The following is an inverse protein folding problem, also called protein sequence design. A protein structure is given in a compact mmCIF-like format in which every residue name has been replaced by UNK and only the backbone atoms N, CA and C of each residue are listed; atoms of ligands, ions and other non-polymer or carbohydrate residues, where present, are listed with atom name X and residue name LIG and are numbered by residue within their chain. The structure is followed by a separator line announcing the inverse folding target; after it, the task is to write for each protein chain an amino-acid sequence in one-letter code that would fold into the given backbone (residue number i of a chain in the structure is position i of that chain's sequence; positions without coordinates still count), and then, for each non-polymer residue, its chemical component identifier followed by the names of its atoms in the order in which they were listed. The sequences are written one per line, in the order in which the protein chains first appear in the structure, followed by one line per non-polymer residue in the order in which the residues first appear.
data_IF_409896270075
#
_entry.id   IF_409896270075
#
_cell.length_a   1.000
_cell.length_b   1.000
_cell.length_c   1.000
_cell.angle_alpha   90.00
_cell.angle_beta   90.00
_cell.angle_gamma   90.00
#
_symmetry.space_group_name_H-M   'P 1'
#
loop_
_entity.id
_entity.type
_entity.pdbx_description
1 polymer ?
#
# COMPACT_ATOMS: atom_id res chain seq x y z
N UNK A 1 8.51 -19.62 14.81
CA UNK A 1 7.85 -19.39 13.46
C UNK A 1 8.07 -17.68 13.25
N UNK A 2 8.18 -16.84 11.90
CA UNK A 2 8.00 -15.75 12.28
C UNK A 2 6.64 -15.13 11.85
N UNK A 3 6.05 -14.14 12.74
CA UNK A 3 4.93 -13.48 11.92
C UNK A 3 5.10 -13.12 10.98
N UNK A 4 4.08 -12.83 10.04
CA UNK A 4 3.78 -12.79 8.80
C UNK A 4 4.50 -11.39 9.42
N UNK A 5 4.51 -10.67 7.76
CA UNK A 5 5.24 -9.66 7.74
C UNK A 5 3.56 -8.55 7.41
N UNK A 6 3.54 -6.87 7.54
CA UNK A 6 2.74 -6.19 6.60
C UNK A 6 2.97 -6.09 5.46
N UNK A 7 1.77 -5.59 4.65
CA UNK A 7 2.36 -5.07 3.29
C UNK A 7 1.30 -3.64 3.08
N UNK A 8 1.94 -2.77 2.32
CA UNK A 8 0.83 -1.48 2.20
C UNK A 8 1.06 -1.62 0.95
N UNK A 9 -0.30 -1.78 -0.07
CA UNK A 9 -0.48 -2.27 -1.72
C UNK A 9 -0.91 -0.58 -1.94
N UNK A 10 -0.53 -0.15 -3.01
CA UNK A 10 -0.82 1.53 -3.46
C UNK A 10 -1.34 0.81 -5.17
N UNK A 11 -2.13 1.39 -5.35
CA UNK A 11 -2.41 1.44 -7.21
C UNK A 11 -2.98 2.70 -7.67
N UNK A 12 -2.26 3.59 -8.04
CA UNK A 12 -2.11 5.00 -8.41
C UNK A 12 -2.46 5.31 -9.58
N UNK A 13 -3.38 5.94 -10.14
CA UNK A 13 -3.74 7.00 -12.08
C UNK A 13 -3.79 8.10 -11.34
N UNK A 14 -3.37 8.79 -12.72
CA UNK A 14 -3.48 9.93 -12.96
C UNK A 14 -2.93 10.84 -11.93
N UNK A 15 -1.72 10.94 -11.78
CA UNK A 15 -0.90 11.42 -10.79
C UNK A 15 -0.39 13.06 -10.79
N UNK A 16 -0.92 14.09 -10.78
CA UNK A 16 -0.28 15.41 -10.93
C UNK A 16 1.14 15.49 -10.72
N UNK A 17 1.83 16.54 -11.90
CA UNK A 17 3.04 16.37 -11.55
C UNK A 17 3.07 18.19 -11.47
N UNK A 18 3.38 18.08 -9.78
CA UNK A 18 3.00 19.68 -8.80
C UNK A 18 3.57 19.40 -7.57
N UNK A 19 3.79 20.79 -7.26
CA UNK A 19 4.96 20.95 -6.06
C UNK A 19 4.57 20.22 -4.57
N UNK A 20 3.15 19.91 -4.84
CA UNK A 20 2.76 18.95 -3.24
C UNK A 20 2.84 17.06 -3.65
N UNK A 21 3.31 16.86 -5.18
CA UNK A 21 3.51 15.49 -5.13
C UNK A 21 4.71 15.32 -4.93
N UNK A 22 5.73 16.31 -5.07
CA UNK A 22 6.98 16.38 -5.16
C UNK A 22 7.70 16.20 -3.29
N UNK A 23 6.71 17.32 -2.40
CA UNK A 23 6.63 17.08 -1.48
C UNK A 23 6.55 16.20 -0.27
N UNK A 24 5.17 15.32 -0.74
CA UNK A 24 4.64 13.96 -0.46
C UNK A 24 5.96 12.97 -0.89
N UNK A 25 6.07 13.20 -1.75
CA UNK A 25 7.72 12.36 -1.87
C UNK A 25 8.46 12.35 -1.27
N UNK A 26 9.00 13.43 -0.91
CA UNK A 26 10.04 14.05 -0.20
C UNK A 26 9.94 13.57 1.49
N UNK A 27 8.76 13.03 1.74
CA UNK A 27 8.21 13.31 3.18
C UNK A 27 7.97 11.83 3.42
N UNK A 28 7.51 11.31 2.69
CA UNK A 28 6.78 9.79 2.78
C UNK A 28 7.83 8.43 3.62
N UNK A 29 9.22 8.87 3.01
CA UNK A 29 10.11 8.06 4.39
C UNK A 29 10.08 8.41 4.58
N UNK A 30 10.20 9.56 5.33
CA UNK A 30 10.18 9.56 6.78
C UNK A 30 9.33 9.02 8.05
N UNK A 31 8.48 9.68 7.35
CA UNK A 31 6.94 8.88 8.11
C UNK A 31 6.94 7.83 8.45
N UNK A 32 7.62 6.62 7.26
CA UNK A 32 7.77 5.23 7.55
C UNK A 32 8.77 4.57 8.20
N UNK A 33 9.85 5.18 8.49
CA UNK A 33 10.69 4.98 9.29
C UNK A 33 10.61 4.11 10.52
N UNK A 34 9.65 5.07 11.34
CA UNK A 34 9.34 4.62 12.79
C UNK A 34 8.85 3.21 12.78
N UNK A 35 8.29 3.12 12.00
CA UNK A 35 7.55 1.76 11.67
C UNK A 35 8.32 0.35 11.09
N UNK A 36 9.28 1.11 10.21
CA UNK A 36 10.04 -0.29 9.85
C UNK A 36 10.22 -0.33 8.49
N UNK A 37 9.05 1.07 8.20
CA UNK A 37 8.61 0.42 6.27
C UNK A 37 10.06 0.86 5.69
N UNK A 38 9.70 0.28 4.54
CA UNK A 38 10.38 0.45 3.00
C UNK A 38 9.56 0.13 1.79
N UNK A 39 10.08 0.70 0.67
CA UNK A 39 9.88 0.52 -0.36
C UNK A 39 10.67 -0.65 -1.19
N UNK A 40 9.23 -1.79 -1.67
CA UNK A 40 9.72 -2.65 -2.53
C UNK A 40 9.17 -2.20 -3.85
N UNK A 41 8.33 -1.96 -4.21
CA UNK A 41 7.90 -1.55 -5.92
C UNK A 41 7.55 0.47 -5.59
N UNK A 42 8.08 0.82 -6.64
CA UNK A 42 7.42 2.49 -6.44
C UNK A 42 7.64 2.70 -8.24
N UNK A 43 6.97 2.59 -8.65
CA UNK A 43 6.18 3.17 -10.21
C UNK A 43 7.38 2.19 -11.27
N UNK A 44 7.92 0.82 -10.72
CA UNK A 44 8.73 0.56 -11.49
C UNK A 44 8.41 -0.04 -13.02
N UNK A 45 9.25 -0.36 -13.94
CA UNK A 45 8.71 -1.57 -15.13
C UNK A 45 7.54 -2.16 -15.11
N UNK A 46 6.66 -2.14 -15.26
CA UNK A 46 5.31 -2.60 -15.20
C UNK A 46 5.60 -3.68 -16.76
N UNK A 47 5.31 -4.79 -16.86
CA UNK A 47 4.55 -5.63 -17.97
C UNK A 47 3.89 -6.67 -17.48
N UNK A 48 2.74 -6.16 -17.88
CA UNK A 48 0.89 -6.30 -18.61
C UNK A 48 1.01 -7.86 -18.98
N UNK A 49 0.68 -9.11 -18.73
CA UNK A 49 0.76 -10.15 -19.03
C UNK A 49 -1.31 -11.05 -19.39
N UNK A 50 -2.18 -10.42 -18.50
CA UNK A 50 -3.49 -10.45 -18.45
C UNK A 50 -3.70 -9.11 -17.94
N UNK A 51 -5.24 -8.92 -18.46
CA UNK A 51 -6.11 -8.14 -18.28
C UNK A 51 -5.59 -6.75 -18.81
N UNK A 52 -5.94 -5.70 -18.11
CA UNK A 52 -5.99 -3.87 -18.64
C UNK A 52 -5.11 -3.67 -17.13
N UNK A 53 -4.04 -2.55 -17.12
CA UNK A 53 -3.39 -1.71 -16.35
C UNK A 53 -3.06 -0.52 -16.42
N UNK A 54 -3.43 0.60 -15.89
CA UNK A 54 -3.55 1.71 -16.18
C UNK A 54 -2.66 2.29 -15.53
N UNK A 55 -2.47 1.99 -14.11
CA UNK A 55 -2.33 2.51 -12.94
C UNK A 55 -0.70 2.37 -12.63
N UNK A 56 0.04 3.07 -11.61
CA UNK A 56 0.92 2.70 -11.19
C UNK A 56 1.08 1.77 -9.92
N UNK A 57 1.97 0.62 -9.66
CA UNK A 57 2.19 -0.32 -8.40
C UNK A 57 2.74 0.78 -7.51
N UNK A 58 2.44 0.83 -6.02
CA UNK A 58 3.25 0.79 -5.15
C UNK A 58 3.37 -0.34 -4.12
N UNK A 59 4.42 -1.05 -3.58
CA UNK A 59 4.47 -1.79 -2.74
C UNK A 59 5.22 -1.46 -1.51
N UNK A 60 4.46 -1.13 -0.35
CA UNK A 60 5.52 -0.91 0.89
C UNK A 60 5.78 -2.61 1.86
N UNK A 61 6.81 -2.62 2.53
CA UNK A 61 7.10 -3.74 3.55
C UNK A 61 7.21 -3.19 4.81
N UNK A 62 6.36 -3.39 5.88
CA UNK A 62 6.34 -2.93 7.44
C UNK A 62 6.61 -4.58 8.00
N UNK A 63 7.46 -4.61 9.11
CA UNK A 63 8.19 -5.75 9.70
C UNK A 63 7.00 -6.45 10.31
N UNK A 64 5.54 -5.85 10.43
CA UNK A 64 3.86 -6.19 11.19
C UNK A 64 3.18 -5.75 10.59
N UNK A 65 2.00 -6.57 10.46
CA UNK A 65 0.55 -5.73 9.49
C UNK A 65 0.17 -4.74 10.95
N UNK A 66 -0.01 -4.43 12.14
CA UNK A 66 -0.46 -3.75 13.17
C UNK A 66 0.20 -2.43 13.15
N UNK A 67 2.03 -2.63 12.76
CA UNK A 67 2.36 -1.08 12.37
C UNK A 67 2.22 -0.90 11.57
N UNK A 68 1.92 -1.42 10.20
CA UNK A 68 1.23 -0.91 8.94
C UNK A 68 0.19 -0.10 9.27
N UNK A 69 -0.89 -0.77 10.26
CA UNK A 69 -1.90 0.49 10.18
C UNK A 69 -1.72 1.91 11.40
N UNK A 70 -0.69 1.40 12.39
CA UNK A 70 -0.04 2.37 13.10
C UNK A 70 0.38 3.60 12.49
N UNK A 71 1.46 3.48 11.82
CA UNK A 71 1.97 3.84 10.05
C UNK A 71 0.71 4.97 9.63
N UNK A 72 -0.46 4.14 9.12
CA UNK A 72 -1.59 4.92 8.11
C UNK A 72 -2.39 5.84 9.08
N UNK A 73 -2.51 5.67 10.39
CA UNK A 73 -2.52 6.61 11.34
C UNK A 73 -2.39 7.50 12.18
N UNK A 74 -0.99 7.41 11.93
CA UNK A 74 0.19 8.09 11.93
C UNK A 74 -0.27 9.70 12.34
N UNK A 75 0.11 10.60 13.09
CA UNK A 75 0.24 12.18 12.35
C UNK A 75 0.66 12.79 11.57
N UNK A 76 1.93 12.08 11.54
CA UNK A 76 2.74 12.49 10.27
C UNK A 76 2.46 11.78 8.85
N UNK A 77 1.95 10.83 8.73
CA UNK A 77 1.55 9.85 7.82
C UNK A 77 0.40 10.43 7.37
N UNK A 78 -0.78 10.63 8.16
CA UNK A 78 -2.35 11.61 8.30
C UNK A 78 -2.23 12.84 7.89
N UNK A 79 -0.87 13.77 8.33
CA UNK A 79 -0.43 15.09 7.22
C UNK A 79 -0.15 15.13 6.05
N UNK A 80 0.43 14.27 6.01
CA UNK A 80 1.20 14.18 4.32
C UNK A 80 0.58 13.39 3.30
N UNK A 81 -0.75 12.65 4.01
CA UNK A 81 -1.70 11.96 3.47
C UNK A 81 -2.69 13.09 1.64
N UNK A 82 -2.92 14.08 2.51
CA UNK A 82 -3.43 15.20 1.71
C UNK A 82 -3.08 15.69 -0.40
N UNK A 83 -1.60 15.48 0.76
CA UNK A 83 -0.74 15.87 -0.91
C UNK A 83 -0.51 15.23 -1.69
N UNK A 84 -1.16 13.51 -1.58
CA UNK A 84 -1.03 13.25 -2.26
C UNK A 84 -2.73 12.44 -3.17
N UNK A 85 -3.48 12.66 -2.29
CA UNK A 85 -4.87 12.34 -2.14
C UNK A 85 -5.78 13.06 -3.09
N UNK A 86 -5.52 14.21 -2.97
CA UNK A 86 -5.55 15.81 -4.24
C UNK A 86 -5.06 15.59 -5.23
N UNK A 87 -4.19 14.95 -5.52
CA UNK A 87 -3.63 15.27 -6.48
C UNK A 87 -3.45 13.34 -7.25
N UNK A 88 -4.06 12.75 -7.32
CA UNK A 88 -3.94 11.68 -7.89
C UNK A 88 -5.04 10.40 -7.55
N UNK A 89 -5.80 9.87 -8.66
CA UNK A 89 -6.49 8.59 -8.04
C UNK A 89 -6.09 7.84 -7.37
N UNK A 90 -6.52 7.33 -6.38
CA UNK A 90 -5.02 6.05 -5.96
C UNK A 90 -6.84 5.11 -5.25
N UNK A 91 -6.28 3.99 -5.26
CA UNK A 91 -6.57 2.71 -3.71
C UNK A 91 -5.22 2.51 -3.51
N UNK A 92 -5.52 2.53 -1.72
CA UNK A 92 -4.51 1.66 -1.06
C UNK A 92 -5.37 1.08 -0.14
N UNK A 93 -4.44 -0.07 0.33
CA UNK A 93 -4.75 -1.30 1.11
C UNK A 93 -3.82 -1.36 2.01
N UNK A 94 -4.11 -2.19 3.38
CA UNK A 94 -2.87 -2.76 4.06
C UNK A 94 -3.43 -4.24 4.01
N UNK A 95 -2.49 -5.12 3.92
CA UNK A 95 -2.45 -6.48 3.55
C UNK A 95 -1.45 -7.31 4.50
N UNK A 96 -1.81 -8.75 5.32
CA UNK A 96 -1.14 -9.48 5.58
C UNK A 96 -0.13 -10.11 4.84
N UNK A 97 0.61 -10.55 4.99
CA UNK A 97 1.19 -11.41 4.31
C UNK A 97 1.09 -13.10 4.48
N UNK A 98 1.92 -14.14 3.71
CA UNK A 98 2.34 -15.43 4.21
C UNK A 98 3.24 -15.70 4.82
N UNK A 99 3.53 -16.73 5.52
CA UNK A 99 4.70 -17.31 6.27
C UNK A 99 5.58 -17.79 4.94
N UNK A 100 6.66 -17.79 5.43
CA UNK A 100 7.50 -18.76 3.86
C UNK A 100 7.19 -20.05 4.10
N UNK A 101 6.87 -20.61 4.50
CA UNK A 101 6.05 -22.02 4.54
C UNK A 101 4.88 -21.77 4.35
N UNK A 102 4.20 -20.81 3.25
CA UNK A 102 3.40 -20.83 2.81
C UNK A 102 2.69 -22.18 1.26
N UNK A 103 1.71 -22.78 1.63
CA UNK A 103 1.20 -23.26 0.33
C UNK A 103 0.18 -22.56 0.09
N UNK A 104 -0.36 -22.57 -1.73
CA UNK A 104 -1.03 -22.25 -2.46
C UNK A 104 -2.43 -23.27 -1.96
N UNK A 105 -2.04 -24.55 -2.13
CA UNK A 105 -3.02 -25.73 -1.73
C UNK A 105 -3.89 -25.37 -0.61
N UNK A 106 -3.30 -24.25 0.49
CA UNK A 106 -4.30 -24.27 1.72
C UNK A 106 -5.53 -23.70 1.49
N UNK A 107 -5.55 -22.61 0.14
CA UNK A 107 -6.55 -21.74 0.03
C UNK A 107 -7.99 -23.05 -0.54
N UNK A 108 -7.22 -24.15 -0.97
CA UNK A 108 -8.36 -24.74 -2.38
C UNK A 108 -9.64 -24.35 -1.43
N UNK A 109 -10.22 -24.73 -0.40
CA UNK A 109 -11.49 -24.59 -0.03
C UNK A 109 -11.94 -23.28 0.34
N UNK A 110 -11.10 -22.06 0.21
CA UNK A 110 -11.56 -21.15 0.47
C UNK A 110 -10.67 -20.17 -0.03
N UNK A 111 -10.63 -19.90 -1.42
CA UNK A 111 -9.47 -19.17 -2.00
C UNK A 111 -9.36 -17.90 -1.92
N UNK A 112 -10.20 -17.12 -1.62
CA UNK A 112 -9.97 -15.27 -0.97
C UNK A 112 -11.09 -15.08 0.09
N UNK A 113 -10.77 -14.32 1.09
CA UNK A 113 -11.69 -14.27 2.52
C UNK A 113 -12.87 -13.16 1.40
N UNK A 114 -14.06 -13.10 1.99
CA UNK A 114 -14.99 -12.40 1.42
C UNK A 114 -14.64 -11.15 2.38
N UNK A 115 -14.38 -9.78 0.97
CA UNK A 115 -13.89 -8.77 1.19
C UNK A 115 -15.35 -7.66 1.83
N UNK A 116 -15.64 -7.71 2.82
CA UNK A 116 -16.47 -6.64 3.56
C UNK A 116 -16.07 -5.08 4.40
N UNK A 117 -14.92 -4.91 3.10
CA UNK A 117 -14.89 -3.38 3.23
C UNK A 117 -16.05 -2.51 2.90
N UNK A 118 -16.45 -1.67 4.10
CA UNK A 118 -16.90 -0.51 4.12
C UNK A 118 -16.39 0.66 2.72
N UNK A 119 -16.92 0.99 1.97
CA UNK A 119 -16.70 1.82 0.89
C UNK A 119 -16.40 3.14 1.81
N UNK A 120 -15.17 3.64 1.65
CA UNK A 120 -14.97 4.67 2.25
C UNK A 120 -15.90 5.98 2.17
N UNK A 121 -15.87 6.89 2.47
CA UNK A 121 -17.04 8.26 2.55
C UNK A 121 -16.46 9.00 0.88
N UNK A 122 -17.41 8.84 -0.15
CA UNK A 122 -17.66 9.58 -0.80
C UNK A 122 -17.78 10.78 -1.34
N UNK A 123 -16.15 11.85 -1.26
CA UNK A 123 -16.85 12.99 -0.91
C UNK A 123 -16.92 13.48 -2.49
#
# INVERSE_FOLDING_TARGET
MTAPRGYVIGYLENVAICPEIAEYLERIKATMAPYGGRFLVHGGRLVVHEGTWNGGIVILEIPDPTRAQEWYESPDYRATLPLRTEHATSMLALVEGVPGSYRASDKIRQPFPLHNAPAGPTN
#
